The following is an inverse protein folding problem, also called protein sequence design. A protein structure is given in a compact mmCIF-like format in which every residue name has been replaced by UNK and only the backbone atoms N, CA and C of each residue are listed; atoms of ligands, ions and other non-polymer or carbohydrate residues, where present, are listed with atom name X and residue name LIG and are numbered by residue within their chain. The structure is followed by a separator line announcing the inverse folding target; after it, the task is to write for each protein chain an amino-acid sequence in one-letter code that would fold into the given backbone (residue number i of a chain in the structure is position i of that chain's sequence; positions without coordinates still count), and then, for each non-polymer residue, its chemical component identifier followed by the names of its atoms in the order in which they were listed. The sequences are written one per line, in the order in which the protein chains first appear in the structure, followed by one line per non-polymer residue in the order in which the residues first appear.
data_IF_412563520190
#
_entry.id   IF_412563520190
#
_cell.length_a   1.000
_cell.length_b   1.000
_cell.length_c   1.000
_cell.angle_alpha   90.00
_cell.angle_beta   90.00
_cell.angle_gamma   90.00
#
_symmetry.space_group_name_H-M   'P 1'
#
loop_
_entity.id
_entity.type
_entity.pdbx_description
1 polymer ?
#
# COMPACT_ATOMS: atom_id res chain seq x y z
N UNK A 1 -11.67 -29.43 15.15
CA UNK A 1 -12.32 -27.89 16.08
C UNK A 1 -13.43 -28.04 17.04
N UNK A 2 -13.69 -27.30 18.03
CA UNK A 2 -14.79 -27.11 19.03
C UNK A 2 -15.84 -25.91 18.14
N UNK A 3 -17.44 -26.46 18.83
CA UNK A 3 -18.04 -25.65 18.54
C UNK A 3 -18.58 -24.52 18.98
N UNK A 4 -18.60 -23.05 18.88
CA UNK A 4 -18.55 -22.49 20.16
C UNK A 4 -19.70 -21.91 20.48
N UNK A 5 -20.83 -23.03 20.22
CA UNK A 5 -22.12 -22.56 20.68
C UNK A 5 -22.42 -23.91 21.86
N UNK A 6 -22.40 -24.91 21.28
CA UNK A 6 -22.34 -26.24 21.74
C UNK A 6 -21.19 -27.03 22.78
N UNK A 7 -19.87 -26.44 22.38
CA UNK A 7 -18.07 -27.02 22.98
C UNK A 7 -18.28 -28.08 22.28
N UNK A 8 -19.00 -29.26 21.96
CA UNK A 8 -18.35 -30.64 21.31
C UNK A 8 -17.40 -30.44 20.42
N UNK A 9 -16.53 -31.26 19.90
CA UNK A 9 -15.85 -31.61 19.16
C UNK A 9 -16.12 -32.07 17.85
N UNK A 10 -15.68 -31.24 16.86
CA UNK A 10 -16.06 -31.29 15.51
C UNK A 10 -14.63 -31.94 14.52
N UNK A 11 -15.03 -32.16 13.32
CA UNK A 11 -13.66 -32.63 12.16
C UNK A 11 -13.66 -31.14 11.75
N UNK A 12 -12.20 -31.31 11.76
CA UNK A 12 -11.34 -29.76 10.84
C UNK A 12 -12.69 -29.26 9.46
N UNK A 13 -13.30 -30.35 8.46
CA UNK A 13 -13.69 -29.93 7.13
C UNK A 13 -15.25 -29.50 7.71
N UNK A 14 -15.69 -29.64 9.03
CA UNK A 14 -17.22 -29.55 9.07
C UNK A 14 -17.89 -28.18 8.77
N UNK A 15 -18.25 -27.79 7.83
CA UNK A 15 -19.19 -26.30 7.94
C UNK A 15 -19.96 -26.49 8.72
N UNK A 16 -20.81 -27.06 9.16
CA UNK A 16 -22.32 -27.05 10.08
C UNK A 16 -21.47 -27.75 11.49
N UNK A 17 -21.51 -27.85 12.86
CA UNK A 17 -21.41 -28.25 13.72
C UNK A 17 -22.47 -30.11 13.49
N UNK A 18 -22.13 -31.37 13.77
CA UNK A 18 -22.86 -32.15 14.05
C UNK A 18 -23.88 -32.15 14.78
N UNK A 19 -23.62 -32.01 15.67
CA UNK A 19 -24.16 -31.66 16.99
C UNK A 19 -25.53 -30.90 17.07
N UNK A 20 -25.31 -29.26 16.80
CA UNK A 20 -26.39 -28.40 16.90
C UNK A 20 -26.74 -27.81 15.80
N UNK A 21 -26.32 -27.95 14.69
CA UNK A 21 -26.55 -27.33 13.09
C UNK A 21 -25.69 -25.93 13.44
N UNK A 22 -25.23 -25.31 14.25
CA UNK A 22 -24.84 -24.37 13.87
C UNK A 22 -23.71 -24.08 13.12
N UNK A 23 -23.33 -23.01 12.41
CA UNK A 23 -22.22 -23.23 11.29
C UNK A 23 -20.75 -22.35 11.95
N UNK A 24 -19.92 -23.33 11.81
CA UNK A 24 -18.34 -23.47 12.82
C UNK A 24 -17.70 -22.74 11.66
N UNK A 25 -17.78 -22.73 10.40
CA UNK A 25 -16.35 -22.54 9.62
C UNK A 25 -17.35 -21.85 8.29
N UNK A 26 -17.21 -20.17 8.42
CA UNK A 26 -17.74 -19.73 7.00
C UNK A 26 -17.12 -20.25 5.78
N UNK A 27 -18.07 -20.02 4.80
CA UNK A 27 -17.15 -20.62 3.64
C UNK A 27 -15.90 -19.46 3.51
N UNK A 28 -14.78 -20.27 2.75
CA UNK A 28 -13.27 -18.96 2.18
C UNK A 28 -14.08 -18.19 1.14
N UNK A 29 -14.12 -17.16 1.56
CA UNK A 29 -14.25 -15.58 0.62
C UNK A 29 -13.04 -15.61 -0.30
N UNK A 30 -13.71 -16.16 -1.38
CA UNK A 30 -12.35 -16.02 -2.76
C UNK A 30 -12.49 -14.46 -3.03
N UNK A 31 -11.71 -13.91 -2.64
CA UNK A 31 -11.66 -12.09 -2.77
C UNK A 31 -10.87 -12.60 -4.21
N UNK A 32 -11.42 -11.74 -5.40
CA UNK A 32 -11.25 -11.75 -6.59
C UNK A 32 -10.05 -10.86 -6.80
N UNK A 33 -8.54 -11.42 -7.22
CA UNK A 33 -7.53 -10.62 -7.07
C UNK A 33 -7.23 -9.36 -7.71
N UNK A 34 -8.38 -9.06 -8.83
CA UNK A 34 -8.67 -7.72 -9.39
C UNK A 34 -8.91 -6.55 -8.41
N UNK A 35 -9.46 -7.07 -6.89
CA UNK A 35 -9.75 -6.13 -6.28
C UNK A 35 -8.74 -6.15 -5.23
N UNK A 36 -8.13 -6.35 -5.40
CA UNK A 36 -6.13 -6.35 -4.54
C UNK A 36 -5.98 -5.06 -5.13
N UNK A 37 -6.37 -3.85 -4.48
CA UNK A 37 -5.88 -2.55 -4.67
C UNK A 37 -4.46 -2.57 -3.59
N UNK A 38 -4.13 -3.30 -2.82
CA UNK A 38 -2.64 -2.56 -2.26
C UNK A 38 -2.01 -4.28 -2.91
N UNK A 39 -1.22 -3.75 -3.74
CA UNK A 39 0.28 -4.35 -4.02
C UNK A 39 0.99 -5.08 -2.68
N UNK A 40 0.92 -6.24 -3.46
CA UNK A 40 2.73 -6.84 -1.93
C UNK A 40 3.91 -6.50 -2.61
N UNK A 41 4.00 -5.11 -2.74
CA UNK A 41 5.11 -4.26 -2.65
C UNK A 41 4.86 -3.13 -1.97
N UNK A 42 5.32 -3.53 -0.77
CA UNK A 42 5.77 -1.93 0.32
C UNK A 42 6.21 -0.91 -0.01
N UNK A 43 7.58 -1.01 -0.99
CA UNK A 43 8.41 0.17 -1.13
C UNK A 43 7.60 1.50 -2.54
N UNK A 44 6.71 0.46 -3.50
CA UNK A 44 5.54 1.55 -4.15
C UNK A 44 4.34 2.13 -3.48
N UNK A 45 4.02 1.36 -2.28
CA UNK A 45 2.65 1.52 -1.60
C UNK A 45 3.49 2.75 -0.54
N UNK A 46 4.52 2.40 0.04
CA UNK A 46 5.01 3.84 0.82
C UNK A 46 5.68 4.90 -0.37
N UNK A 47 5.62 4.47 -0.99
CA UNK A 47 5.93 5.69 -2.14
C UNK A 47 4.65 6.33 -2.57
N UNK A 48 3.63 6.07 -2.96
CA UNK A 48 2.54 6.70 -3.02
C UNK A 48 2.15 7.26 -1.63
N UNK A 49 2.12 7.37 -0.38
CA UNK A 49 1.61 7.85 0.56
C UNK A 49 2.65 9.15 0.93
N UNK A 50 3.88 9.05 0.68
CA UNK A 50 4.88 9.84 0.70
C UNK A 50 4.78 10.81 -0.11
N UNK A 51 4.93 10.26 -1.51
CA UNK A 51 4.17 11.50 -2.96
C UNK A 51 3.15 12.48 -2.17
N UNK A 52 1.78 11.65 -2.28
CA UNK A 52 0.62 12.27 -1.82
C UNK A 52 0.93 13.71 -0.37
N UNK A 53 1.60 12.93 0.56
CA UNK A 53 2.07 13.57 1.48
C UNK A 53 2.99 14.89 1.78
N UNK A 54 4.38 14.93 0.26
CA UNK A 54 5.03 15.49 -0.35
C UNK A 54 4.02 16.79 -0.66
N UNK A 55 2.69 16.89 -0.91
CA UNK A 55 2.37 17.98 -1.53
C UNK A 55 1.69 18.71 -0.46
N UNK A 56 1.25 18.49 0.86
CA UNK A 56 1.31 19.09 1.47
C UNK A 56 2.04 19.73 2.45
N UNK A 57 3.09 18.86 2.79
CA UNK A 57 4.61 19.20 3.60
C UNK A 57 6.10 19.36 2.89
N UNK A 58 5.95 19.31 1.55
CA UNK A 58 7.11 19.00 1.09
C UNK A 58 8.40 18.49 1.19
N UNK A 59 8.34 17.79 2.12
CA UNK A 59 9.42 17.28 3.20
C UNK A 59 9.68 16.08 2.54
N UNK A 60 8.58 15.36 2.28
CA UNK A 60 8.80 13.88 2.05
C UNK A 60 9.06 13.55 0.37
N UNK A 61 9.27 14.67 -0.61
CA UNK A 61 9.40 14.28 -1.66
C UNK A 61 10.47 13.29 -2.03
N UNK A 62 11.58 13.75 -1.94
CA UNK A 62 12.50 12.73 -2.28
C UNK A 62 12.97 11.46 -1.32
N UNK A 63 12.04 10.96 0.05
CA UNK A 63 11.88 9.51 0.23
C UNK A 63 10.90 9.28 -0.69
N UNK A 64 9.92 9.36 -0.76
CA UNK A 64 9.09 8.80 -2.51
C UNK A 64 9.70 9.13 -2.97
N UNK A 65 10.42 9.52 -3.56
CA UNK A 65 11.07 9.05 -5.02
C UNK A 65 11.79 7.99 -5.03
N UNK A 66 12.57 7.74 -3.92
CA UNK A 66 13.47 6.74 -3.34
C UNK A 66 12.53 5.53 -3.38
N UNK A 67 12.05 5.40 -2.59
CA UNK A 67 10.88 4.40 -2.66
C UNK A 67 10.36 4.10 -3.51
N UNK A 68 9.88 5.10 -4.25
CA UNK A 68 9.59 4.89 -5.82
C UNK A 68 9.80 3.79 -6.82
N UNK A 69 11.33 4.26 -6.73
CA UNK A 69 12.03 3.37 -7.56
C UNK A 69 12.81 2.42 -7.35
N UNK A 70 12.84 1.96 -5.57
CA UNK A 70 12.71 0.64 -5.82
C UNK A 70 11.58 0.12 -5.45
N UNK A 71 10.26 0.12 -5.65
CA UNK A 71 9.18 -0.51 -5.88
C UNK A 71 9.19 -0.82 -7.68
N UNK A 72 9.45 0.21 -7.98
CA UNK A 72 9.76 -0.32 -9.81
C UNK A 72 10.49 -1.48 -10.00
N UNK A 73 12.04 -1.08 -9.06
CA UNK A 73 12.27 -1.92 -9.73
C UNK A 73 12.49 -3.57 -8.99
N UNK A 74 11.41 -3.78 -7.94
CA UNK A 74 10.85 -4.77 -7.24
C UNK A 74 9.56 -5.13 -8.06
N UNK A 75 8.82 -4.78 -8.60
CA UNK A 75 7.81 -5.33 -9.20
C UNK A 75 8.12 -5.45 -11.06
N UNK A 76 9.34 -5.09 -11.57
CA UNK A 76 10.36 -5.45 -12.41
C UNK A 76 10.71 -7.14 -12.25
N UNK A 77 11.59 -7.55 -11.09
CA UNK A 77 12.14 -8.28 -10.78
C UNK A 77 11.11 -9.08 -10.17
N UNK A 78 9.97 -9.28 -9.94
CA UNK A 78 8.48 -9.75 -8.97
C UNK A 78 7.18 -9.38 -9.89
N UNK A 79 6.86 -9.92 -10.58
CA UNK A 79 5.99 -9.53 -11.80
C UNK A 79 4.14 -9.67 -10.58
N UNK A 80 4.43 -10.79 -9.71
CA UNK A 80 3.20 -10.97 -9.12
C UNK A 80 3.22 -9.88 -8.14
N UNK A 81 4.05 -8.88 -7.51
CA UNK A 81 4.26 -7.80 -6.64
C UNK A 81 3.10 -7.07 -6.98
N UNK A 82 3.57 -6.78 -8.61
CA UNK A 82 2.49 -5.65 -8.83
C UNK A 82 2.84 -4.08 -8.58
N UNK A 83 2.05 -3.28 -8.69
CA UNK A 83 2.43 -1.73 -7.43
C UNK A 83 2.59 -0.32 -8.86
N UNK A 84 2.85 -0.91 -9.94
CA UNK A 84 3.35 -0.05 -10.89
C UNK A 84 2.85 1.59 -10.44
N UNK A 85 1.64 1.43 -10.55
CA UNK A 85 0.80 2.67 -10.70
C UNK A 85 1.13 3.32 -9.57
N UNK A 86 1.50 3.03 -8.10
CA UNK A 86 1.52 3.45 -6.96
C UNK A 86 3.27 3.89 -6.46
N UNK A 87 4.02 3.54 -7.42
CA UNK A 87 5.51 3.74 -7.64
C UNK A 87 5.37 5.09 -8.44
N UNK A 88 4.78 5.41 -9.77
CA UNK A 88 4.53 6.30 -10.58
C UNK A 88 4.13 7.51 -9.52
N UNK A 89 3.24 7.36 -9.24
CA UNK A 89 2.28 8.36 -8.58
C UNK A 89 3.35 9.06 -7.41
N UNK A 90 4.36 8.04 -6.56
CA UNK A 90 4.87 8.37 -5.39
C UNK A 90 6.37 9.46 -6.49
N UNK A 91 7.04 8.61 -7.53
CA UNK A 91 7.77 9.67 -7.81
C UNK A 91 7.48 10.95 -8.83
N UNK A 92 6.16 10.95 -9.27
CA UNK A 92 5.93 12.28 -10.10
C UNK A 92 5.69 13.62 -9.09
N UNK A 93 4.90 12.52 -7.86
CA UNK A 93 4.27 13.74 -6.95
C UNK A 93 5.65 14.11 -6.21
N UNK A 94 6.76 13.28 -5.96
CA UNK A 94 7.65 14.06 -5.05
C UNK A 94 8.46 14.60 -6.42
N UNK A 95 8.67 14.24 -7.20
CA UNK A 95 9.73 14.96 -7.93
C UNK A 95 9.02 16.54 -8.42
N UNK A 96 7.50 16.65 -8.21
CA UNK A 96 6.95 17.90 -8.62
C UNK A 96 7.36 18.94 -6.99
N UNK A 97 7.18 18.40 -5.81
CA UNK A 97 7.17 18.93 -4.79
C UNK A 97 9.26 19.24 -4.43
N UNK A 98 9.58 18.65 -4.58
CA UNK A 98 10.96 18.64 -4.61
C UNK A 98 11.43 20.11 -5.84
N UNK A 99 10.83 19.95 -6.90
CA UNK A 99 11.25 21.07 -7.68
C UNK A 99 10.67 22.25 -7.43
N UNK A 100 9.09 22.44 -6.86
CA UNK A 100 8.72 23.51 -6.12
C UNK A 100 9.64 24.41 -5.08
N UNK A 101 9.80 23.39 -3.81
CA UNK A 101 9.96 23.61 -2.95
C UNK A 101 11.77 24.30 -3.04
N UNK A 102 12.17 24.08 -4.25
CA UNK A 102 13.44 24.41 -4.96
C UNK A 102 13.38 25.64 -5.34
N UNK A 103 12.42 25.44 -6.06
CA UNK A 103 12.05 27.40 -6.79
C UNK A 103 12.14 28.21 -5.93
N UNK A 104 11.55 28.02 -4.50
CA UNK A 104 10.69 28.97 -3.76
C UNK A 104 11.79 29.39 -3.20
N UNK A 105 12.82 28.55 -2.18
CA UNK A 105 13.98 28.63 -1.91
C UNK A 105 14.88 29.87 -2.82
N UNK A 106 14.92 29.35 -4.57
CA UNK A 106 15.68 30.39 -4.89
C UNK A 106 15.46 31.68 -5.09
N UNK A 107 13.63 31.89 -4.87
CA UNK A 107 12.93 33.23 -4.93
C UNK A 107 13.07 33.96 -3.66
N UNK A 108 13.08 32.94 -2.52
CA UNK A 108 12.84 33.99 -1.23
C UNK A 108 14.79 34.31 -1.37
N UNK A 109 15.89 33.75 -1.69
CA UNK A 109 17.14 34.63 -1.14
C UNK A 109 17.60 35.62 -2.17
N UNK A 110 16.59 35.22 -3.75
CA UNK A 110 16.90 36.39 -4.64
C UNK A 110 16.18 37.68 -4.03
N UNK A 111 15.03 37.92 -3.40
CA UNK A 111 14.01 38.62 -3.06
C UNK A 111 14.86 38.92 -1.73
N UNK A 112 15.65 38.19 -0.92
CA UNK A 112 16.63 38.77 0.11
C UNK A 112 17.21 39.38 -0.43
N UNK A 113 18.60 39.24 -1.46
CA UNK A 113 19.75 39.71 -1.61
C UNK A 113 19.33 40.87 -3.08
N UNK A 114 18.37 41.26 -3.27
CA UNK A 114 17.47 42.58 -3.63
C UNK A 114 17.46 43.46 -2.84
#
# INVERSE_FOLDING_TARGET
MFCYRCGKANEEDNRFCKYCGTMIRPPAVVVPEDLNYFPPNPDALWAYYLGIASLLCGITGIPAIVMGIRGLRYAKLHPEARGEVHAWVGIIGGALTVLCVFMLIIGVVISACL
#
